data_IF_247166551633
#
_entry.id   IF_247166551633
#
_cell.length_a   1.000
_cell.length_b   1.000
_cell.length_c   1.000
_cell.angle_alpha   90.00
_cell.angle_beta   90.00
_cell.angle_gamma   90.00
#
_symmetry.space_group_name_H-M   'P 1'
#
loop_
_entity.id
_entity.type
_entity.pdbx_description
1 polymer ?
#
# COMPACT_ATOMS: atom_id res chain seq x y z
N UNK A 1 -35.47 -31.20 -41.14
CA UNK A 1 -35.48 -29.77 -41.39
C UNK A 1 -35.43 -28.72 -40.67
N UNK A 2 -36.49 -28.59 -39.85
CA UNK A 2 -36.42 -27.35 -38.89
C UNK A 2 -35.77 -27.78 -37.16
N UNK A 3 -35.83 -29.25 -37.53
CA UNK A 3 -34.73 -29.95 -35.99
C UNK A 3 -33.45 -30.01 -36.17
N UNK A 4 -33.02 -30.28 -37.74
CA UNK A 4 -31.65 -30.23 -38.39
C UNK A 4 -31.06 -28.92 -38.27
N UNK A 5 -31.86 -27.91 -38.07
CA UNK A 5 -31.40 -26.62 -37.91
C UNK A 5 -31.16 -26.52 -36.38
N UNK A 6 -31.70 -26.80 -35.63
CA UNK A 6 -31.62 -26.62 -34.49
C UNK A 6 -30.09 -27.43 -34.22
N UNK A 7 -30.22 -28.83 -34.70
CA UNK A 7 -28.98 -29.52 -34.41
C UNK A 7 -27.61 -28.88 -34.76
N UNK A 8 -27.79 -28.20 -35.78
CA UNK A 8 -26.95 -27.66 -36.66
C UNK A 8 -26.13 -26.42 -35.58
N UNK A 9 -27.02 -25.55 -35.10
CA UNK A 9 -26.80 -24.64 -34.76
C UNK A 9 -26.36 -24.52 -32.83
N UNK A 10 -27.12 -25.40 -32.20
CA UNK A 10 -26.87 -25.68 -31.03
C UNK A 10 -25.43 -25.50 -30.70
N UNK A 11 -23.98 -26.72 -31.08
CA UNK A 11 -22.75 -25.98 -30.89
C UNK A 11 -22.45 -24.81 -31.12
N UNK A 12 -22.75 -24.24 -32.20
CA UNK A 12 -22.64 -22.64 -31.98
C UNK A 12 -23.05 -21.85 -30.98
N UNK A 13 -24.36 -22.25 -30.81
CA UNK A 13 -24.69 -21.64 -29.48
C UNK A 13 -24.06 -21.40 -28.34
N UNK A 14 -23.71 -23.06 -28.17
CA UNK A 14 -23.04 -23.62 -26.97
C UNK A 14 -21.36 -22.48 -26.87
N UNK A 15 -20.96 -22.54 -27.76
CA UNK A 15 -19.45 -22.16 -28.14
C UNK A 15 -19.60 -20.53 -27.61
N UNK A 16 -20.62 -19.66 -28.64
CA UNK A 16 -20.88 -18.29 -28.17
C UNK A 16 -21.02 -18.02 -27.03
N UNK A 17 -21.76 -18.97 -26.01
CA UNK A 17 -21.87 -18.51 -24.16
C UNK A 17 -20.67 -18.90 -23.60
N UNK A 18 -19.91 -19.79 -24.12
CA UNK A 18 -18.65 -20.26 -23.66
C UNK A 18 -17.50 -19.23 -23.52
N UNK A 19 -18.03 -18.74 -25.05
CA UNK A 19 -16.78 -17.38 -25.42
C UNK A 19 -16.84 -16.06 -24.62
N UNK A 20 -18.50 -15.85 -24.66
CA UNK A 20 -19.08 -14.68 -23.47
C UNK A 20 -18.90 -14.72 -21.99
N UNK A 21 -19.04 -16.05 -21.52
CA UNK A 21 -18.65 -16.15 -20.03
C UNK A 21 -17.15 -16.50 -19.85
N UNK A 22 -16.32 -16.86 -20.90
CA UNK A 22 -15.04 -16.18 -20.57
C UNK A 22 -14.43 -14.84 -20.80
N UNK A 23 -14.60 -14.15 -21.63
CA UNK A 23 -14.83 -12.86 -21.31
C UNK A 23 -14.78 -12.36 -20.26
N UNK A 24 -16.58 -12.55 -19.48
CA UNK A 24 -17.01 -11.96 -18.43
C UNK A 24 -15.99 -12.16 -17.58
N UNK A 25 -15.38 -13.11 -17.32
CA UNK A 25 -14.73 -14.04 -16.15
C UNK A 25 -13.25 -13.47 -16.04
N UNK A 26 -12.50 -13.58 -17.47
CA UNK A 26 -11.09 -12.65 -17.98
C UNK A 26 -11.53 -11.46 -17.15
N UNK A 27 -12.17 -10.56 -17.51
CA UNK A 27 -12.37 -8.99 -17.33
C UNK A 27 -12.95 -8.36 -15.83
N UNK A 28 -13.54 -9.53 -15.44
CA UNK A 28 -13.58 -9.23 -13.60
C UNK A 28 -12.38 -10.19 -12.83
N UNK A 29 -11.84 -11.26 -13.50
CA UNK A 29 -10.41 -11.34 -12.60
C UNK A 29 -9.66 -10.36 -12.66
N UNK A 30 -9.23 -9.52 -14.03
CA UNK A 30 -8.58 -8.13 -13.88
C UNK A 30 -8.99 -7.44 -13.20
N UNK A 31 -10.29 -6.96 -12.89
CA UNK A 31 -10.56 -5.99 -12.01
C UNK A 31 -10.31 -5.97 -10.47
N UNK A 32 -10.39 -7.37 -10.29
CA UNK A 32 -10.15 -7.81 -8.61
C UNK A 32 -8.60 -7.73 -8.66
N UNK A 33 -8.08 -8.63 -9.62
CA UNK A 33 -6.23 -8.13 -9.26
C UNK A 33 -6.08 -6.58 -9.30
N UNK A 34 -6.55 -5.74 -9.94
CA UNK A 34 -5.50 -4.31 -9.98
C UNK A 34 -6.45 -3.99 -8.33
N UNK A 35 -7.94 -4.18 -8.42
CA UNK A 35 -8.77 -3.58 -7.05
C UNK A 35 -7.66 -4.24 -5.89
N UNK A 36 -6.92 -5.20 -5.70
CA UNK A 36 -6.09 -6.45 -4.67
C UNK A 36 -4.52 -5.28 -4.33
N UNK A 37 -4.37 -5.48 -5.71
CA UNK A 37 -3.18 -4.59 -6.05
C UNK A 37 -2.84 -3.22 -5.18
N UNK A 38 -4.24 -2.54 -5.60
CA UNK A 38 -4.31 -0.99 -4.72
C UNK A 38 -4.38 -1.03 -3.24
N UNK A 39 -5.46 -2.24 -3.13
CA UNK A 39 -5.39 -2.13 -1.25
C UNK A 39 -3.99 -2.14 -0.77
N UNK A 40 -3.29 -3.46 -1.35
CA UNK A 40 -2.42 -3.83 -0.79
C UNK A 40 -0.78 -2.58 -0.36
N UNK A 41 -0.85 -2.40 -1.43
CA UNK A 41 -0.43 -0.60 -1.67
C UNK A 41 -0.56 0.70 -0.95
N UNK A 42 -1.67 0.56 -0.84
CA UNK A 42 -2.64 1.40 0.67
C UNK A 42 -2.08 0.63 1.59
N UNK A 43 -2.57 -0.04 2.00
CA UNK A 43 -2.20 -0.84 3.29
C UNK A 43 -0.76 -0.64 4.16
N UNK A 44 0.09 -0.86 3.05
CA UNK A 44 1.52 -0.81 2.91
C UNK A 44 1.80 0.85 3.09
N UNK A 45 1.18 1.52 2.68
CA UNK A 45 1.70 3.09 2.98
C UNK A 45 1.59 3.25 4.16
N UNK A 46 -0.22 3.14 4.39
CA UNK A 46 -0.15 3.28 6.12
C UNK A 46 0.74 3.11 7.05
N UNK A 47 0.97 1.84 7.41
CA UNK A 47 1.36 1.08 7.42
C UNK A 47 3.20 1.97 7.96
N UNK A 48 3.91 1.59 6.46
CA UNK A 48 5.21 2.97 6.13
C UNK A 48 5.32 4.43 7.37
N UNK A 49 3.79 5.08 7.04
CA UNK A 49 3.86 6.66 7.64
C UNK A 49 3.56 6.08 9.31
N UNK A 50 2.50 5.16 9.44
CA UNK A 50 2.38 4.80 10.56
C UNK A 50 4.02 4.77 11.55
N UNK A 51 4.33 3.62 11.05
CA UNK A 51 5.93 3.27 11.65
C UNK A 51 6.74 4.14 11.98
N UNK A 52 7.09 5.37 10.16
CA UNK A 52 7.77 6.40 10.73
C UNK A 52 7.65 7.14 11.57
N UNK A 53 5.72 7.95 11.68
CA UNK A 53 5.76 9.22 12.80
C UNK A 53 5.63 8.23 14.25
N UNK A 54 5.72 6.96 14.79
CA UNK A 54 5.85 6.12 15.77
C UNK A 54 7.50 6.49 16.09
N UNK A 55 8.07 6.01 15.01
CA UNK A 55 9.67 5.87 15.22
C UNK A 55 10.20 7.40 15.35
N UNK A 56 9.60 7.81 15.00
CA UNK A 56 10.27 9.42 15.70
C UNK A 56 9.57 10.00 16.85
N UNK A 57 8.38 9.67 17.24
CA UNK A 57 7.42 9.89 18.65
C UNK A 57 8.38 9.10 19.78
N UNK A 58 9.36 7.89 19.49
CA UNK A 58 9.92 7.21 19.97
C UNK A 58 11.19 7.77 20.22
N UNK A 59 12.01 8.42 19.01
CA UNK A 59 13.20 8.56 18.99
C UNK A 59 13.42 10.30 19.70
N UNK A 60 12.13 10.59 19.67
CA UNK A 60 12.04 12.35 20.96
C UNK A 60 11.74 11.54 22.32
N UNK A 61 10.87 10.75 22.51
CA UNK A 61 11.19 10.41 24.23
C UNK A 61 12.01 9.69 24.30
N UNK A 62 13.31 9.22 23.70
CA UNK A 62 14.48 8.67 24.24
C UNK A 62 15.57 9.92 24.23
N UNK A 63 15.65 10.39 23.46
CA UNK A 63 16.81 11.28 23.02
C UNK A 63 15.83 12.95 22.73
N UNK A 64 15.21 13.88 23.29
CA UNK A 64 14.88 14.78 23.49
C UNK A 64 15.41 15.77 22.88
N UNK A 65 16.89 15.90 23.16
CA UNK A 65 17.97 16.63 23.06
C UNK A 65 18.92 16.41 21.50
N UNK A 66 18.77 15.26 21.12
CA UNK A 66 19.07 14.71 20.11
C UNK A 66 19.07 15.96 18.74
N UNK A 67 20.29 15.70 18.10
CA UNK A 67 20.04 16.35 16.55
C UNK A 67 18.99 15.68 15.70
N UNK A 68 18.74 16.24 14.48
CA UNK A 68 17.43 15.98 13.92
C UNK A 68 18.17 14.73 12.76
N UNK A 69 19.47 14.32 12.62
CA UNK A 69 20.20 13.62 11.03
C UNK A 69 19.97 12.29 12.59
N UNK A 70 20.01 12.34 13.88
CA UNK A 70 19.68 11.00 14.86
C UNK A 70 18.43 10.76 14.66
N UNK A 71 17.21 11.44 15.19
CA UNK A 71 16.00 11.26 15.14
C UNK A 71 15.87 10.41 13.65
N UNK A 72 16.22 11.27 12.65
CA UNK A 72 15.74 10.70 11.49
C UNK A 72 16.08 9.31 11.21
N UNK A 73 17.32 9.17 11.44
CA UNK A 73 18.39 7.66 11.68
C UNK A 73 17.56 6.35 12.28
N UNK A 74 17.17 7.02 13.50
CA UNK A 74 16.35 5.98 14.21
C UNK A 74 15.04 5.67 14.20
N UNK A 75 14.13 7.10 13.42
CA UNK A 75 12.62 6.47 13.02
C UNK A 75 12.79 5.66 11.62
N UNK A 76 14.22 5.78 10.70
CA UNK A 76 13.97 5.05 9.31
C UNK A 76 14.44 3.92 9.46
N UNK A 77 15.28 3.51 10.68
CA UNK A 77 15.80 2.03 11.35
C UNK A 77 14.32 1.78 11.85
N UNK A 78 13.75 2.43 12.90
CA UNK A 78 13.10 1.88 13.41
C UNK A 78 11.61 0.96 12.34
N UNK A 79 11.42 2.20 11.17
CA UNK A 79 10.02 1.86 9.83
C UNK A 79 10.94 0.70 9.53
N UNK A 80 12.38 0.04 8.73
CA UNK A 80 12.68 -0.83 8.51
C UNK A 80 12.79 -2.24 9.41
N UNK A 81 12.35 -1.79 10.60
CA UNK A 81 12.62 -3.06 11.90
C UNK A 81 10.79 -3.52 11.67
N UNK A 82 10.22 -2.54 11.99
CA UNK A 82 8.90 -2.94 12.09
C UNK A 82 8.06 -3.31 10.92
N UNK A 83 7.84 -2.39 9.96
CA UNK A 83 7.33 -2.75 8.52
C UNK A 83 8.16 -2.95 7.29
N UNK A 84 8.72 -4.32 7.44
CA UNK A 84 10.22 -4.80 6.11
C UNK A 84 8.86 -4.94 5.03
N UNK A 85 7.68 -5.52 4.98
CA UNK A 85 7.07 -6.22 4.04
C UNK A 85 6.24 -4.53 3.69
N UNK A 86 6.21 -3.85 3.61
CA UNK A 86 5.58 -2.26 3.37
C UNK A 86 6.57 -2.16 2.56
N UNK A 87 7.96 -1.79 2.93
CA UNK A 87 8.54 -1.32 1.99
C UNK A 87 9.51 -2.24 0.99
N UNK A 88 9.03 -3.36 0.95
CA UNK A 88 9.60 -4.29 0.12
C UNK A 88 8.69 -3.96 -0.85
N UNK A 89 7.03 -4.11 -0.76
CA UNK A 89 5.70 -3.55 -1.66
C UNK A 89 6.02 -2.49 -2.05
N UNK A 90 6.20 -1.11 -1.47
CA UNK A 90 6.48 -0.14 -1.90
C UNK A 90 8.31 0.50 -2.87
N UNK A 91 8.77 -0.65 -2.37
CA UNK A 91 10.23 0.71 -2.63
C UNK A 91 10.38 1.59 -2.89
N UNK A 92 10.67 2.11 -1.83
CA UNK A 92 10.51 3.88 -1.59
C UNK A 92 11.77 3.84 -1.77
N UNK A 93 12.15 5.38 -2.93
CA UNK A 93 13.49 5.72 -3.54
C UNK A 93 14.27 6.39 -2.78
N UNK A 94 15.29 6.74 -3.35
CA UNK A 94 16.75 7.17 -2.26
C UNK A 94 15.87 8.75 -1.74
N UNK A 95 16.18 8.59 -0.47
CA UNK A 95 16.33 9.74 0.33
C UNK A 95 14.51 9.84 0.47
N UNK A 96 13.50 9.55 0.13
CA UNK A 96 11.86 8.99 0.20
C UNK A 96 11.87 8.87 1.93
N UNK A 97 12.34 7.98 2.22
CA UNK A 97 12.45 7.91 3.92
C UNK A 97 12.77 9.26 4.74
N UNK A 98 14.30 9.57 4.67
CA UNK A 98 14.45 10.63 5.16
C UNK A 98 13.55 11.95 4.96
N UNK A 99 12.40 12.15 4.05
CA UNK A 99 11.81 13.45 4.00
C UNK A 99 10.73 13.06 4.54
N UNK A 100 10.19 11.94 4.36
CA UNK A 100 8.90 11.52 5.73
C UNK A 100 9.68 11.52 7.05
N UNK A 101 10.70 11.15 7.59
CA UNK A 101 10.90 11.41 8.69
C UNK A 101 11.03 12.89 9.00
N UNK A 102 11.75 13.34 8.50
CA UNK A 102 11.98 15.23 8.55
C UNK A 102 10.39 15.39 8.64
N UNK A 103 9.34 14.98 7.73
CA UNK A 103 7.89 15.73 7.95
C UNK A 103 7.74 15.14 9.67
N UNK A 104 7.67 14.06 9.47
CA UNK A 104 6.69 14.14 11.13
C UNK A 104 7.83 14.41 12.00
N UNK A 105 9.09 14.31 12.16
CA UNK A 105 9.75 15.61 13.55
C UNK A 105 9.05 16.76 13.47
N UNK A 106 8.68 17.52 12.18
CA UNK A 106 8.22 18.56 12.27
C UNK A 106 6.50 18.93 12.45
N UNK A 107 5.62 18.02 12.58
CA UNK A 107 4.72 17.53 12.87
C UNK A 107 4.61 17.37 14.80
N UNK A 108 5.72 16.36 15.31
CA UNK A 108 5.82 16.32 16.57
C UNK A 108 6.35 17.32 16.84
N UNK A 109 7.00 18.20 16.91
CA UNK A 109 7.67 19.38 16.88
C UNK A 109 6.63 20.42 17.50
N UNK A 110 6.24 20.77 16.50
CA UNK A 110 4.74 21.15 16.15
C UNK A 110 3.19 20.98 17.62
N UNK A 111 3.44 20.13 17.60
CA UNK A 111 2.43 19.01 18.72
C UNK A 111 2.96 19.64 20.19
N UNK A 112 4.64 19.56 20.73
CA UNK A 112 5.00 19.78 21.49
C UNK A 112 5.22 20.87 21.85
N UNK A 113 5.25 21.83 20.57
CA UNK A 113 5.33 23.74 21.29
C UNK A 113 3.96 23.81 21.07
N UNK A 114 2.79 23.20 20.70
CA UNK A 114 1.65 23.94 20.95
C UNK A 114 0.95 22.95 22.51
N UNK A 115 1.74 22.33 22.69
CA UNK A 115 0.94 21.16 24.49
C UNK A 115 0.44 20.49 24.32
N UNK A 116 -0.01 19.97 23.12
CA UNK A 116 -1.20 18.98 23.14
C UNK A 116 -0.33 17.53 23.13
N UNK A 117 -0.82 16.53 24.44
CA UNK A 117 -0.30 15.93 24.49
C UNK A 117 -0.26 14.74 23.40
N UNK A 118 1.23 13.95 23.08
CA UNK A 118 1.38 12.55 22.03
C UNK A 118 0.47 11.30 22.17
#
# INVERSE_FOLDING_TARGET
MWTELLDAATPALVALIGAVLTFIINRAAGAFEAATGMAIERDARDALHSALKSGVEAALRDGPNAGLEVIKAQAVMHAKESVPDAIRILVPGDGVLDRLAVRYYREAMERIAVGVPA
#
